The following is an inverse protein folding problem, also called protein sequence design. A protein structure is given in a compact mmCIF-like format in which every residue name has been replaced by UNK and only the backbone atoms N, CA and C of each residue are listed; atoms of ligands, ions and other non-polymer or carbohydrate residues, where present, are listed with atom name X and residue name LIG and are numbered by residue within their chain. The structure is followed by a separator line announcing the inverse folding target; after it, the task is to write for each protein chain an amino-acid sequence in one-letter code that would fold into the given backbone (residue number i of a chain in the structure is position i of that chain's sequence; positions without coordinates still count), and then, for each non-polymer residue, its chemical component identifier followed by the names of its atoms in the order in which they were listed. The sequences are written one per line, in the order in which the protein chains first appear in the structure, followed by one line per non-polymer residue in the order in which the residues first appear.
data_IF_670409775281
#
_entry.id   IF_670409775281
#
_cell.length_a   1.000
_cell.length_b   1.000
_cell.length_c   1.000
_cell.angle_alpha   90.00
_cell.angle_beta   90.00
_cell.angle_gamma   90.00
#
_symmetry.space_group_name_H-M   'P 1'
#
loop_
_entity.id
_entity.type
_entity.pdbx_description
1 polymer ?
#
# COMPACT_ATOMS: atom_id res chain seq x y z
N UNK A 1 -84.12 -61.59 -57.02
CA UNK A 1 -83.85 -61.77 -55.29
C UNK A 1 -82.49 -61.20 -54.54
N UNK A 2 -82.68 -60.32 -53.60
CA UNK A 2 -81.37 -59.57 -53.16
C UNK A 2 -80.45 -60.24 -52.13
N UNK A 3 -78.99 -60.11 -52.91
CA UNK A 3 -77.83 -60.01 -51.85
C UNK A 3 -76.58 -59.42 -52.03
N UNK A 4 -75.97 -59.44 -50.98
CA UNK A 4 -75.66 -57.19 -51.03
C UNK A 4 -73.71 -57.46 -50.91
N UNK A 5 -73.39 -56.56 -50.90
CA UNK A 5 -71.96 -55.79 -50.43
C UNK A 5 -71.01 -55.56 -51.76
N UNK A 6 -70.05 -54.71 -51.68
CA UNK A 6 -69.32 -53.76 -50.79
C UNK A 6 -69.70 -52.56 -50.99
N UNK A 7 -69.81 -51.46 -50.07
CA UNK A 7 -69.50 -49.77 -50.36
C UNK A 7 -68.52 -49.57 -50.01
N UNK A 8 -67.46 -48.92 -51.01
CA UNK A 8 -66.36 -48.45 -51.18
C UNK A 8 -65.90 -47.51 -50.70
N UNK A 9 -66.75 -46.84 -49.37
CA UNK A 9 -66.44 -45.66 -48.76
C UNK A 9 -66.70 -45.63 -47.13
N UNK A 10 -65.60 -46.57 -46.75
CA UNK A 10 -65.54 -46.64 -45.75
C UNK A 10 -64.59 -44.84 -44.94
N UNK A 11 -65.13 -44.05 -44.88
CA UNK A 11 -64.76 -42.72 -44.17
C UNK A 11 -63.72 -42.86 -43.13
N UNK A 12 -62.46 -42.98 -43.52
CA UNK A 12 -61.64 -43.37 -42.05
C UNK A 12 -61.43 -41.95 -41.27
N UNK A 13 -61.81 -41.69 -40.50
CA UNK A 13 -62.12 -41.09 -39.32
C UNK A 13 -60.47 -40.29 -39.05
N UNK A 14 -60.32 -38.80 -39.62
CA UNK A 14 -58.66 -38.12 -39.12
C UNK A 14 -58.62 -38.11 -37.68
N UNK A 15 -57.96 -38.57 -37.03
CA UNK A 15 -57.64 -38.78 -35.44
C UNK A 15 -57.02 -37.14 -35.22
N UNK A 16 -58.10 -35.99 -34.73
CA UNK A 16 -57.56 -35.12 -34.34
C UNK A 16 -56.53 -34.82 -33.86
N UNK A 17 -55.66 -34.73 -34.47
CA UNK A 17 -54.00 -34.52 -34.03
C UNK A 17 -54.08 -33.43 -32.69
N UNK A 18 -53.95 -33.55 -31.80
CA UNK A 18 -53.56 -32.18 -30.43
C UNK A 18 -52.50 -31.72 -30.44
N UNK A 19 -53.15 -30.21 -30.56
CA UNK A 19 -52.60 -28.95 -31.17
C UNK A 19 -51.07 -28.99 -30.75
N UNK A 20 -50.57 -29.36 -29.74
CA UNK A 20 -49.13 -29.84 -28.94
C UNK A 20 -48.57 -31.11 -30.89
N UNK A 21 -48.87 -31.70 -31.05
CA UNK A 21 -48.30 -32.40 -31.69
C UNK A 21 -48.74 -31.29 -33.36
N UNK A 22 -49.30 -30.80 -33.99
CA UNK A 22 -49.37 -29.98 -34.84
C UNK A 22 -48.54 -28.44 -34.38
N UNK A 23 -47.98 -28.04 -33.54
CA UNK A 23 -47.16 -27.12 -32.85
C UNK A 23 -45.60 -28.11 -32.91
N UNK A 24 -45.89 -29.08 -32.41
CA UNK A 24 -44.12 -29.19 -32.19
C UNK A 24 -44.02 -30.18 -33.88
N UNK A 25 -44.36 -30.16 -34.81
CA UNK A 25 -44.30 -30.37 -36.28
C UNK A 25 -43.86 -29.19 -36.62
N UNK A 26 -44.72 -28.22 -36.76
CA UNK A 26 -44.40 -26.70 -37.41
C UNK A 26 -43.40 -26.38 -36.71
N UNK A 27 -42.74 -26.35 -35.61
CA UNK A 27 -41.72 -26.28 -34.90
C UNK A 27 -40.73 -26.93 -35.45
N UNK A 28 -40.55 -28.43 -35.20
CA UNK A 28 -39.51 -28.69 -35.98
C UNK A 28 -39.08 -28.93 -37.29
N UNK A 29 -40.43 -28.19 -38.28
CA UNK A 29 -39.99 -27.74 -39.58
C UNK A 29 -39.37 -26.31 -39.99
N UNK A 30 -39.87 -25.31 -39.09
CA UNK A 30 -39.54 -24.38 -39.13
C UNK A 30 -37.85 -24.06 -38.64
N UNK A 31 -37.46 -25.11 -37.60
CA UNK A 31 -36.22 -25.41 -37.14
C UNK A 31 -35.30 -26.02 -38.11
N UNK A 32 -36.05 -26.97 -38.66
CA UNK A 32 -34.94 -27.56 -39.96
C UNK A 32 -34.51 -26.55 -41.20
N UNK A 33 -35.49 -25.65 -41.67
CA UNK A 33 -35.58 -24.70 -42.64
C UNK A 33 -34.97 -23.62 -42.16
N UNK A 34 -34.30 -22.99 -40.74
CA UNK A 34 -33.63 -21.87 -39.94
C UNK A 34 -32.52 -22.83 -40.25
N UNK A 35 -31.55 -23.53 -40.10
CA UNK A 35 -31.03 -24.33 -39.56
C UNK A 35 -30.02 -24.47 -40.85
N UNK A 36 -31.01 -24.78 -42.36
CA UNK A 36 -30.40 -24.59 -43.38
C UNK A 36 -30.06 -23.60 -43.96
N UNK A 37 -30.83 -22.46 -43.58
CA UNK A 37 -29.88 -21.14 -43.89
C UNK A 37 -29.72 -20.56 -42.95
N UNK A 38 -29.04 -20.99 -42.14
CA UNK A 38 -28.06 -20.17 -41.01
C UNK A 38 -27.30 -19.25 -41.10
N UNK A 39 -26.22 -18.81 -41.47
CA UNK A 39 -25.23 -18.17 -41.34
C UNK A 39 -23.81 -18.85 -40.69
N UNK A 40 -24.27 -19.61 -39.88
CA UNK A 40 -23.34 -20.17 -38.45
C UNK A 40 -23.03 -21.80 -39.73
N UNK A 41 -21.65 -21.55 -39.96
CA UNK A 41 -21.60 -22.90 -40.80
C UNK A 41 -21.81 -24.59 -40.76
N UNK A 42 -21.97 -24.30 -38.90
CA UNK A 42 -21.82 -25.61 -38.48
C UNK A 42 -23.21 -26.17 -38.04
N UNK A 43 -24.12 -25.12 -38.64
CA UNK A 43 -25.55 -25.55 -38.57
C UNK A 43 -26.06 -26.27 -39.47
N UNK A 44 -26.10 -26.03 -40.60
CA UNK A 44 -26.29 -26.80 -42.13
C UNK A 44 -26.20 -28.34 -41.80
N UNK A 45 -24.69 -28.70 -41.82
CA UNK A 45 -24.22 -29.85 -41.13
C UNK A 45 -24.71 -30.78 -40.74
N UNK A 46 -25.30 -30.19 -39.60
CA UNK A 46 -26.17 -31.17 -38.26
C UNK A 46 -27.83 -31.96 -39.04
N UNK A 47 -28.24 -30.85 -40.14
CA UNK A 47 -29.81 -30.90 -40.28
C UNK A 47 -30.13 -31.85 -42.04
N UNK A 48 -29.23 -31.66 -42.88
CA UNK A 48 -28.83 -32.00 -44.02
C UNK A 48 -29.04 -34.36 -44.00
N UNK A 49 -29.92 -34.11 -45.12
CA UNK A 49 -30.36 -35.53 -44.45
C UNK A 49 -29.52 -36.47 -45.44
N UNK A 50 -28.00 -36.40 -46.16
CA UNK A 50 -27.31 -36.98 -46.56
C UNK A 50 -26.14 -37.89 -45.95
N UNK A 51 -26.29 -37.40 -44.46
CA UNK A 51 -25.21 -37.94 -43.69
C UNK A 51 -25.89 -38.99 -42.77
N UNK A 52 -25.00 -39.59 -41.72
CA UNK A 52 -25.21 -40.84 -41.32
C UNK A 52 -25.45 -39.65 -39.97
N UNK A 53 -26.16 -40.58 -38.98
CA UNK A 53 -26.54 -40.57 -37.43
C UNK A 53 -25.33 -40.50 -36.52
N UNK A 54 -24.22 -41.08 -36.84
CA UNK A 54 -22.97 -40.90 -36.26
C UNK A 54 -22.06 -39.84 -36.74
N UNK A 55 -21.86 -39.45 -38.35
CA UNK A 55 -21.15 -38.12 -38.49
C UNK A 55 -22.47 -36.72 -38.12
N UNK A 56 -23.51 -36.69 -38.04
CA UNK A 56 -24.47 -35.73 -37.31
C UNK A 56 -24.15 -35.53 -35.86
N UNK A 57 -23.52 -36.16 -35.03
CA UNK A 57 -23.63 -36.52 -33.94
C UNK A 57 -21.69 -35.75 -33.25
N UNK A 58 -21.00 -36.60 -34.38
CA UNK A 58 -19.81 -35.93 -34.60
C UNK A 58 -19.61 -34.50 -34.65
N UNK A 59 -20.04 -34.30 -35.95
CA UNK A 59 -20.29 -32.59 -35.94
C UNK A 59 -21.14 -31.79 -34.79
N UNK A 60 -22.05 -32.39 -33.80
CA UNK A 60 -22.96 -31.47 -32.84
C UNK A 60 -21.70 -31.63 -32.11
N UNK A 61 -21.14 -32.26 -31.44
CA UNK A 61 -19.92 -32.09 -30.58
C UNK A 61 -19.16 -31.26 -30.74
N UNK A 62 -18.29 -30.92 -32.08
CA UNK A 62 -17.77 -30.29 -32.51
C UNK A 62 -18.19 -28.71 -32.39
N UNK A 63 -19.65 -28.25 -32.40
CA UNK A 63 -20.20 -27.32 -32.61
C UNK A 63 -20.20 -26.93 -31.09
N UNK A 64 -20.87 -27.90 -30.19
CA UNK A 64 -20.85 -27.49 -28.81
C UNK A 64 -19.29 -27.05 -28.44
N UNK A 65 -18.36 -28.09 -28.84
CA UNK A 65 -16.79 -27.50 -28.17
C UNK A 65 -16.46 -26.00 -28.91
N UNK A 66 -16.47 -26.23 -30.07
CA UNK A 66 -16.17 -24.32 -30.49
C UNK A 66 -17.23 -23.33 -30.00
N UNK A 67 -18.59 -23.91 -29.51
CA UNK A 67 -19.09 -22.87 -28.82
C UNK A 67 -18.45 -22.56 -27.52
N UNK A 68 -18.11 -23.33 -26.74
CA UNK A 68 -17.52 -23.50 -25.03
C UNK A 68 -16.54 -22.83 -25.41
N UNK A 69 -15.36 -22.94 -25.98
CA UNK A 69 -14.36 -22.26 -26.60
C UNK A 69 -14.14 -20.68 -26.93
N UNK A 70 -15.28 -20.63 -27.65
CA UNK A 70 -16.11 -19.07 -27.64
C UNK A 70 -16.17 -18.49 -26.63
N UNK A 71 -17.48 -18.59 -25.95
CA UNK A 71 -17.60 -18.35 -24.65
C UNK A 71 -16.36 -18.15 -23.37
N UNK A 72 -15.54 -19.09 -23.22
CA UNK A 72 -14.90 -19.18 -22.43
C UNK A 72 -13.64 -17.78 -22.75
N UNK A 73 -13.39 -18.03 -24.20
CA UNK A 73 -12.76 -16.32 -25.13
C UNK A 73 -13.26 -15.41 -25.08
N UNK A 74 -14.68 -15.01 -24.83
CA UNK A 74 -15.33 -14.14 -24.86
C UNK A 74 -15.78 -13.21 -22.89
N UNK A 75 -15.50 -14.71 -22.18
CA UNK A 75 -15.54 -14.28 -20.56
C UNK A 75 -14.05 -14.02 -20.19
N UNK A 76 -12.56 -14.51 -20.74
CA UNK A 76 -11.44 -14.06 -20.93
C UNK A 76 -11.25 -12.31 -21.09
N UNK A 77 -11.91 -12.46 -22.19
CA UNK A 77 -12.29 -10.57 -22.82
C UNK A 77 -12.59 -9.85 -22.25
N UNK A 78 -13.83 -9.94 -21.44
CA UNK A 78 -14.46 -9.19 -20.91
C UNK A 78 -13.66 -9.09 -19.35
N UNK A 79 -13.25 -10.29 -18.48
CA UNK A 79 -12.92 -10.01 -17.27
C UNK A 79 -11.60 -9.43 -17.17
N UNK A 80 -10.44 -10.12 -18.41
CA UNK A 80 -9.35 -9.38 -17.71
C UNK A 80 -8.68 -8.57 -18.92
N UNK A 81 -9.40 -8.19 -19.80
CA UNK A 81 -9.17 -7.03 -20.95
C UNK A 81 -9.68 -5.70 -20.54
N UNK A 82 -10.81 -6.24 -21.03
CA UNK A 82 -12.06 -5.09 -21.09
C UNK A 82 -12.47 -4.56 -19.55
N UNK A 83 -12.75 -5.21 -18.43
CA UNK A 83 -12.78 -5.07 -16.85
C UNK A 83 -11.50 -4.60 -16.17
N UNK A 84 -9.88 -4.41 -17.18
CA UNK A 84 -8.88 -3.78 -16.54
C UNK A 84 -8.41 -2.50 -17.43
N UNK A 85 -9.10 -1.18 -17.80
CA UNK A 85 -8.69 -0.61 -18.62
C UNK A 85 -7.24 -0.20 -18.51
N UNK A 86 -6.52 -0.31 -17.76
CA UNK A 86 -5.30 -0.03 -17.39
C UNK A 86 -3.81 -0.39 -17.36
N UNK A 87 -3.00 0.18 -18.36
CA UNK A 87 -1.38 -0.01 -18.46
C UNK A 87 -0.58 0.89 -18.37
N UNK A 88 -0.05 -0.42 -17.23
CA UNK A 88 1.53 0.67 -17.07
C UNK A 88 2.09 0.11 -17.45
N UNK A 89 2.95 1.44 -18.48
CA UNK A 89 4.18 1.33 -19.45
C UNK A 89 5.24 2.12 -18.71
N UNK A 90 6.46 1.95 -18.93
CA UNK A 90 7.49 2.85 -18.63
C UNK A 90 7.56 3.47 -19.97
N UNK A 91 7.23 5.17 -19.08
CA UNK A 91 7.26 6.50 -20.36
C UNK A 91 8.68 6.84 -20.60
N UNK A 92 9.65 6.56 -19.57
CA UNK A 92 11.26 7.06 -19.26
C UNK A 92 11.73 7.17 -17.97
N UNK A 93 13.40 6.61 -18.67
CA UNK A 93 14.10 6.35 -17.74
C UNK A 93 14.43 7.67 -17.37
N UNK A 94 14.28 8.70 -18.00
CA UNK A 94 15.10 9.92 -17.97
C UNK A 94 13.88 11.46 -16.90
N UNK A 95 13.28 10.44 -16.08
CA UNK A 95 12.65 11.87 -15.57
C UNK A 95 13.46 12.79 -14.75
N UNK A 96 12.96 14.26 -14.68
CA UNK A 96 14.32 15.11 -14.41
C UNK A 96 14.40 14.83 -12.68
N UNK A 97 15.27 15.11 -12.03
CA UNK A 97 15.27 14.97 -10.32
C UNK A 97 14.56 15.92 -9.80
N UNK A 98 14.80 17.29 -10.82
CA UNK A 98 14.56 18.81 -9.96
C UNK A 98 12.58 18.25 -9.35
N UNK A 99 12.21 17.48 -10.23
CA UNK A 99 10.71 17.33 -9.89
C UNK A 99 10.20 16.27 -9.16
N UNK A 100 11.34 15.36 -8.57
CA UNK A 100 10.98 14.28 -7.71
C UNK A 100 11.02 14.90 -6.39
N UNK A 101 10.13 14.28 -5.38
CA UNK A 101 10.16 14.44 -3.93
C UNK A 101 11.28 13.96 -3.62
N UNK A 102 12.83 14.44 -2.57
CA UNK A 102 13.67 13.47 -2.15
C UNK A 102 13.29 13.21 -0.57
N UNK A 103 12.77 12.28 0.11
CA UNK A 103 12.66 10.98 0.49
C UNK A 103 12.51 11.95 1.88
N UNK A 104 11.78 11.59 3.14
CA UNK A 104 12.53 12.16 4.21
C UNK A 104 13.01 11.14 5.07
N UNK A 105 14.39 12.04 5.76
CA UNK A 105 15.62 10.91 6.17
C UNK A 105 15.68 10.92 7.66
N UNK A 106 14.85 9.67 8.32
CA UNK A 106 15.20 9.74 10.09
C UNK A 106 16.50 9.21 10.41
N UNK A 107 17.21 9.73 11.43
CA UNK A 107 18.51 9.50 12.01
C UNK A 107 18.21 9.08 13.05
N UNK A 108 17.41 7.91 13.77
CA UNK A 108 17.65 7.77 14.96
C UNK A 108 18.79 6.58 15.73
N UNK A 109 19.46 7.61 16.73
CA UNK A 109 20.60 6.81 17.61
C UNK A 109 19.66 5.46 17.85
N UNK A 110 20.69 4.30 17.80
CA UNK A 110 20.31 3.26 18.39
C UNK A 110 19.82 3.06 20.08
N UNK A 111 20.59 3.65 20.43
CA UNK A 111 19.51 4.41 22.18
C UNK A 111 18.76 5.30 21.94
N UNK A 112 18.29 4.60 22.92
CA UNK A 112 16.66 4.92 22.65
C UNK A 112 16.46 5.54 24.16
N UNK A 113 17.27 5.59 25.23
CA UNK A 113 17.27 6.55 26.20
C UNK A 113 18.63 6.65 26.61
N UNK A 114 18.87 7.98 26.59
CA UNK A 114 19.89 8.61 27.57
C UNK A 114 20.64 8.30 29.07
N UNK A 115 21.51 7.85 29.23
CA UNK A 115 21.99 7.42 30.45
C UNK A 115 21.64 9.26 31.15
N UNK A 116 22.71 9.98 30.67
CA UNK A 116 22.92 11.28 31.65
C UNK A 116 21.22 12.03 31.30
N UNK A 117 20.50 11.89 30.72
CA UNK A 117 18.92 12.24 30.89
C UNK A 117 18.44 11.64 31.97
N UNK A 118 18.17 10.13 31.84
CA UNK A 118 17.77 9.05 32.69
C UNK A 118 18.32 9.73 34.31
N UNK A 119 19.48 9.88 34.63
CA UNK A 119 19.50 10.12 35.85
C UNK A 119 19.03 11.75 36.28
N UNK A 120 19.34 12.56 35.54
CA UNK A 120 18.36 14.12 35.76
C UNK A 120 16.91 14.12 35.75
N UNK A 121 16.44 12.93 34.90
CA UNK A 121 15.09 12.64 35.30
C UNK A 121 14.93 11.88 36.62
N UNK A 122 16.06 11.32 37.22
CA UNK A 122 15.75 10.01 38.35
C UNK A 122 15.73 11.34 39.33
N UNK A 123 16.57 12.35 39.72
CA UNK A 123 17.22 13.25 40.66
C UNK A 123 15.71 14.20 40.91
N UNK A 124 15.17 14.35 39.47
CA UNK A 124 13.87 15.18 39.50
C UNK A 124 12.75 14.77 39.76
N UNK A 125 12.57 13.34 40.10
CA UNK A 125 11.93 12.80 40.28
C UNK A 125 11.70 11.92 41.84
N UNK A 126 13.09 12.11 42.43
CA UNK A 126 13.50 11.61 43.87
C UNK A 126 12.95 12.70 44.87
N UNK A 127 12.18 12.86 45.80
CA UNK A 127 11.66 11.29 46.17
C UNK A 127 10.32 11.02 46.19
N UNK A 128 10.20 9.57 45.24
CA UNK A 128 8.83 9.12 44.81
C UNK A 128 8.86 7.83 45.42
N UNK A 129 7.71 7.63 46.40
CA UNK A 129 7.95 6.39 47.02
C UNK A 129 8.45 6.14 48.00
N UNK A 130 9.10 4.62 48.29
CA UNK A 130 10.09 4.84 48.94
C UNK A 130 11.13 3.38 47.87
N UNK A 131 11.70 4.28 46.83
CA UNK A 131 12.87 3.86 46.02
C UNK A 131 14.13 4.48 46.12
N UNK A 132 14.94 3.81 45.83
CA UNK A 132 16.06 4.55 45.52
C UNK A 132 16.30 4.82 44.32
N UNK A 133 17.60 6.33 43.85
CA UNK A 133 17.58 7.43 42.48
C UNK A 133 18.10 5.78 41.79
N UNK A 134 19.12 4.86 42.06
CA UNK A 134 19.22 3.81 41.19
C UNK A 134 18.26 2.56 40.70
N UNK A 135 17.13 2.72 41.70
CA UNK A 135 16.00 2.33 41.10
C UNK A 135 15.11 2.85 40.34
N UNK A 136 14.97 4.32 40.63
CA UNK A 136 14.34 4.85 39.51
C UNK A 136 14.88 5.32 38.50
N UNK A 137 16.28 4.80 38.42
CA UNK A 137 16.47 5.39 36.97
C UNK A 137 16.50 4.06 36.33
N UNK A 138 16.65 2.95 36.81
CA UNK A 138 16.56 1.88 36.14
C UNK A 138 14.96 1.63 35.63
N UNK A 139 13.64 2.16 36.26
CA UNK A 139 12.85 2.09 35.82
C UNK A 139 12.29 3.10 34.79
N UNK A 140 12.88 4.09 34.38
CA UNK A 140 13.07 4.89 33.40
C UNK A 140 13.75 4.14 32.54
N UNK A 141 14.46 3.41 32.46
CA UNK A 141 15.30 2.41 31.26
C UNK A 141 14.27 1.87 30.33
N UNK A 142 13.43 1.08 31.73
CA UNK A 142 12.47 0.26 31.11
C UNK A 142 11.51 1.15 29.78
N UNK A 143 11.04 2.28 30.25
CA UNK A 143 10.30 2.96 29.74
C UNK A 143 10.84 2.66 28.01
N UNK A 144 11.99 2.75 27.52
CA UNK A 144 11.76 2.05 25.97
C UNK A 144 11.54 1.18 25.59
N UNK A 145 10.71 -0.13 26.41
CA UNK A 145 10.38 -1.37 25.84
C UNK A 145 9.06 -0.85 25.30
N UNK A 146 8.55 0.38 26.00
CA UNK A 146 6.90 1.06 24.74
C UNK A 146 7.68 0.90 23.45
N UNK A 147 8.87 0.71 22.92
CA UNK A 147 8.85 1.25 21.69
C UNK A 147 9.39 -0.49 21.03
N UNK A 148 10.04 -1.30 21.55
CA UNK A 148 10.35 -2.34 21.10
C UNK A 148 9.14 -3.98 21.59
N UNK A 149 8.37 -3.30 22.37
CA UNK A 149 7.35 -4.13 22.87
C UNK A 149 7.94 -5.14 23.75
N UNK A 150 9.08 -6.00 24.18
CA UNK A 150 9.71 -6.52 24.83
C UNK A 150 9.04 -6.49 26.08
N UNK A 151 8.16 -7.60 26.19
CA UNK A 151 7.78 -7.53 27.84
C UNK A 151 8.22 -8.26 28.33
N UNK A 152 8.69 -7.97 29.75
CA UNK A 152 9.35 -8.69 30.79
C UNK A 152 8.51 -8.19 31.57
N UNK A 153 7.56 -9.38 32.52
CA UNK A 153 6.63 -8.48 33.58
C UNK A 153 7.48 -8.32 35.03
N UNK A 154 7.75 -7.10 35.74
CA UNK A 154 8.52 -6.82 36.30
C UNK A 154 7.40 -6.27 37.39
N UNK A 155 6.69 -6.48 38.44
CA UNK A 155 5.92 -6.25 39.44
C UNK A 155 5.92 -5.20 40.31
N UNK A 156 7.25 -4.91 40.75
CA UNK A 156 7.98 -3.21 41.11
C UNK A 156 7.92 -2.31 39.96
N UNK A 157 7.94 -2.81 38.81
CA UNK A 157 8.02 -1.40 37.75
C UNK A 157 6.87 -1.28 37.33
N UNK A 158 5.54 -1.80 37.47
CA UNK A 158 4.53 -1.62 37.42
C UNK A 158 3.87 -0.55 38.68
N UNK A 159 3.99 -1.18 40.07
CA UNK A 159 3.54 -0.18 41.16
C UNK A 159 4.79 1.11 41.37
N UNK A 160 5.76 1.22 40.46
CA UNK A 160 6.70 2.19 40.75
C UNK A 160 5.77 3.13 39.85
N UNK A 161 5.10 2.73 38.48
CA UNK A 161 4.83 3.85 37.49
C UNK A 161 3.02 4.10 37.95
N UNK A 162 2.42 2.89 38.94
CA UNK A 162 1.25 3.41 39.61
C UNK A 162 1.46 4.58 40.18
N UNK A 163 2.49 4.56 41.26
CA UNK A 163 2.44 5.87 42.01
C UNK A 163 2.67 7.04 41.66
N UNK A 164 2.93 7.22 40.37
CA UNK A 164 2.88 8.22 39.33
C UNK A 164 1.59 8.44 39.35
N UNK A 165 0.86 10.02 39.08
CA UNK A 165 -0.15 10.72 39.10
C UNK A 165 -1.03 9.73 38.18
N UNK A 166 -2.32 9.40 38.47
CA UNK A 166 -3.05 8.88 37.26
C UNK A 166 -3.40 9.55 36.13
N UNK A 167 -3.49 10.76 36.73
CA UNK A 167 -3.80 12.03 36.03
C UNK A 167 -3.14 12.48 34.77
N UNK A 168 -2.25 11.83 34.86
CA UNK A 168 -0.77 12.65 33.75
C UNK A 168 -0.87 12.54 31.98
N UNK A 169 -1.77 13.89 31.50
CA UNK A 169 -1.85 13.63 30.39
C UNK A 169 -0.89 12.83 29.66
N UNK A 170 -0.79 12.33 28.37
CA UNK A 170 -0.46 11.28 27.73
C UNK A 170 0.65 12.18 26.42
N UNK A 171 0.46 13.61 26.74
CA UNK A 171 1.59 14.45 26.08
C UNK A 171 2.61 14.99 27.05
N UNK A 172 2.50 14.67 28.48
CA UNK A 172 3.55 14.61 29.47
C UNK A 172 4.44 13.37 28.94
N UNK A 173 3.83 12.07 29.28
CA UNK A 173 4.93 10.81 28.76
C UNK A 173 5.36 11.29 27.02
N UNK A 174 4.62 11.78 26.68
CA UNK A 174 5.51 11.97 25.01
C UNK A 174 6.91 13.10 25.54
N UNK A 175 6.32 14.17 26.43
CA UNK A 175 7.57 15.40 26.67
C UNK A 175 8.62 14.45 27.53
N UNK A 176 8.71 13.48 28.18
CA UNK A 176 9.26 12.56 28.93
C UNK A 176 10.16 11.78 28.29
N UNK A 177 9.62 11.18 27.44
CA UNK A 177 10.28 10.42 26.33
C UNK A 177 10.93 10.90 25.26
N UNK A 178 10.82 12.11 24.92
CA UNK A 178 11.46 13.13 24.06
C UNK A 178 12.66 13.64 25.06
N UNK A 179 12.17 13.91 26.16
CA UNK A 179 13.65 14.65 27.36
C UNK A 179 14.40 13.23 27.35
N UNK A 180 14.31 12.06 27.83
CA UNK A 180 15.27 11.05 27.74
C UNK A 180 16.04 10.32 26.48
N UNK A 181 15.06 10.67 24.87
CA UNK A 181 15.68 10.65 24.25
C UNK A 181 17.31 11.52 23.72
N UNK A 182 18.38 10.56 23.00
CA UNK A 182 19.44 11.63 22.64
C UNK A 182 19.20 12.56 21.39
N UNK A 183 19.75 14.29 22.25
CA UNK A 183 19.38 15.40 21.69
C UNK A 183 20.02 15.23 20.12
N UNK A 184 19.14 15.68 19.29
CA UNK A 184 19.71 16.21 17.71
C UNK A 184 20.80 16.83 18.04
N UNK A 185 21.06 17.89 18.72
CA UNK A 185 22.29 18.64 18.80
C UNK A 185 23.26 18.10 19.09
N UNK A 186 23.16 17.01 19.52
CA UNK A 186 24.31 16.29 20.15
C UNK A 186 24.63 15.20 19.17
N UNK A 187 23.59 14.49 18.44
CA UNK A 187 23.94 13.66 17.51
C UNK A 187 24.30 13.90 16.42
N UNK A 188 24.03 15.29 16.35
CA UNK A 188 24.59 15.75 14.60
C UNK A 188 25.74 17.00 14.99
N UNK A 189 26.90 16.55 14.16
CA UNK A 189 27.99 17.40 14.29
C UNK A 189 27.74 18.38 12.83
N UNK A 190 27.85 17.98 11.83
CA UNK A 190 28.01 18.59 11.05
C UNK A 190 26.94 18.31 9.18
N UNK A 191 26.00 18.86 8.51
CA UNK A 191 25.18 18.69 7.88
C UNK A 191 24.99 19.56 6.63
N UNK A 192 25.09 19.16 5.41
CA UNK A 192 25.41 19.05 4.16
C UNK A 192 23.86 19.10 3.55
N UNK A 193 23.23 19.94 2.65
CA UNK A 193 22.09 19.57 2.04
C UNK A 193 22.16 20.45 0.57
N UNK A 194 22.04 20.15 -0.79
CA UNK A 194 22.68 20.43 -2.03
C UNK A 194 23.64 20.94 -2.37
N UNK A 195 24.70 20.52 -1.99
CA UNK A 195 26.00 21.06 -1.89
C UNK A 195 26.84 22.37 -0.90
N UNK A 196 25.43 22.70 -0.33
CA UNK A 196 25.75 23.65 1.07
C UNK A 196 25.90 23.08 2.77
N UNK A 197 26.87 23.64 2.76
CA UNK A 197 26.81 23.03 4.64
C UNK A 197 25.69 24.05 5.16
N UNK A 198 25.20 23.45 6.27
CA UNK A 198 23.79 23.95 6.76
C UNK A 198 23.68 23.28 8.14
N UNK A 199 23.45 24.66 9.01
CA UNK A 199 23.09 24.26 10.06
C UNK A 199 22.40 22.84 10.33
N UNK A 200 22.76 22.15 11.14
CA UNK A 200 21.96 20.97 11.67
C UNK A 200 20.51 20.72 12.31
N UNK A 201 20.34 22.08 13.25
CA UNK A 201 19.22 22.75 14.00
C UNK A 201 18.00 22.86 12.86
N UNK A 202 18.59 23.55 12.00
CA UNK A 202 17.86 24.23 10.89
C UNK A 202 17.27 22.88 9.88
N UNK A 203 17.94 22.35 9.59
CA UNK A 203 17.94 21.02 8.61
C UNK A 203 16.79 19.93 8.99
N UNK A 204 17.50 19.21 10.20
CA UNK A 204 16.67 18.29 11.32
C UNK A 204 15.63 18.97 11.98
N UNK A 205 14.36 18.35 12.02
CA UNK A 205 13.35 18.34 12.77
C UNK A 205 13.61 17.45 13.75
N UNK A 206 13.28 17.44 15.21
CA UNK A 206 13.22 16.25 15.75
C UNK A 206 11.69 15.38 16.17
N UNK A 207 11.62 14.34 15.23
CA UNK A 207 9.53 13.71 15.27
C UNK A 207 10.27 12.56 16.07
N UNK A 208 8.76 11.88 16.02
CA UNK A 208 8.14 10.63 16.61
C UNK A 208 8.25 9.60 15.25
N UNK A 209 8.84 9.02 14.93
CA UNK A 209 8.74 7.55 14.70
C UNK A 209 8.93 6.27 15.33
N UNK A 210 8.31 5.24 14.70
CA UNK A 210 8.55 3.74 15.42
C UNK A 210 9.97 3.65 16.28
N UNK A 211 10.60 4.33 15.28
CA UNK A 211 11.93 4.40 16.43
C UNK A 211 12.36 5.17 17.53
N UNK A 212 10.86 5.69 18.11
CA UNK A 212 11.02 6.26 18.51
C UNK A 212 11.24 8.06 18.68
N UNK A 213 11.85 9.12 19.31
CA UNK A 213 12.41 10.11 19.28
C UNK A 213 13.65 10.44 18.35
N UNK A 214 13.49 10.71 16.74
CA UNK A 214 14.40 10.59 15.65
C UNK A 214 14.93 12.32 15.05
N UNK A 215 15.94 12.39 14.92
CA UNK A 215 16.30 13.91 14.05
C UNK A 215 15.81 13.51 12.64
N UNK A 216 14.98 14.35 11.99
CA UNK A 216 14.01 14.05 10.78
C UNK A 216 14.94 14.82 9.53
N UNK A 217 15.00 15.08 8.32
CA UNK A 217 14.95 15.66 7.46
C UNK A 217 13.73 15.38 6.33
N UNK A 218 13.31 17.01 5.59
CA UNK A 218 12.53 16.73 4.78
C UNK A 218 10.52 16.29 5.14
N UNK A 219 10.21 15.95 6.42
CA UNK A 219 9.30 15.73 6.76
C UNK A 219 8.33 16.36 7.22
N UNK A 220 7.14 16.70 6.56
CA UNK A 220 5.93 17.67 6.31
C UNK A 220 4.66 17.62 6.90
N UNK A 221 4.32 16.52 7.74
CA UNK A 221 3.26 15.99 8.37
C UNK A 221 3.51 16.85 9.56
N UNK A 222 2.60 18.13 10.15
CA UNK A 222 2.66 18.09 11.29
C UNK A 222 1.88 17.54 12.45
N UNK A 223 1.70 17.45 13.50
CA UNK A 223 1.31 16.33 14.33
C UNK A 223 -0.41 17.04 14.87
N UNK A 224 0.22 18.74 15.38
CA UNK A 224 -0.78 19.43 15.11
C UNK A 224 -2.19 19.50 14.39
N UNK A 225 -1.90 18.96 12.92
CA UNK A 225 -2.78 19.08 11.88
C UNK A 225 -3.79 18.03 11.75
N UNK A 226 -3.37 16.76 12.66
CA UNK A 226 -4.43 15.04 11.91
C UNK A 226 -5.50 15.87 12.25
N UNK A 227 -6.27 15.41 10.61
CA UNK A 227 -7.75 15.76 10.63
C UNK A 227 -8.16 17.12 10.38
N UNK A 228 -7.36 18.09 10.04
CA UNK A 228 -7.34 18.95 9.04
C UNK A 228 -6.73 18.94 7.57
N UNK A 229 -7.37 18.88 6.71
CA UNK A 229 -7.01 18.84 5.29
C UNK A 229 -6.71 20.13 5.07
N UNK A 230 -5.06 20.28 5.06
CA UNK A 230 -4.61 21.65 4.28
C UNK A 230 -3.01 21.81 4.54
N UNK A 231 -2.92 22.00 6.25
CA UNK A 231 -1.55 22.60 6.18
C UNK A 231 -0.06 21.52 6.43
N UNK A 232 0.01 20.98 4.67
CA UNK A 232 1.73 21.28 4.42
C UNK A 232 2.34 22.63 4.59
N UNK A 233 2.70 22.98 5.74
CA UNK A 233 3.21 24.14 5.85
C UNK A 233 4.55 24.55 4.75
N UNK A 234 5.08 23.59 4.03
CA UNK A 234 6.22 23.02 3.15
C UNK A 234 5.92 22.51 2.00
N UNK A 235 6.52 22.81 1.31
CA UNK A 235 7.11 22.11 0.05
C UNK A 235 7.89 20.94 0.05
N UNK A 236 8.19 19.49 -0.26
CA UNK A 236 9.21 18.93 -0.04
C UNK A 236 10.39 19.29 -0.93
N UNK A 237 11.58 19.48 0.06
CA UNK A 237 13.04 19.55 -0.61
C UNK A 237 13.07 18.51 -1.74
N UNK A 238 13.57 19.03 -2.91
CA UNK A 238 13.94 18.58 -4.05
C UNK A 238 15.38 18.55 -4.12
N UNK A 239 16.15 17.89 -5.07
CA UNK A 239 17.97 17.98 -5.81
C UNK A 239 17.10 18.05 -7.07
N UNK A 240 18.37 19.46 -7.03
CA UNK A 240 18.58 19.95 -8.85
C UNK A 240 19.13 18.86 -9.42
N UNK A 241 20.22 18.69 -8.91
CA UNK A 241 21.62 18.08 -9.22
C UNK A 241 21.75 16.24 -8.26
N UNK A 242 22.54 16.02 -9.93
CA UNK A 242 22.66 14.08 -9.28
C UNK A 242 23.62 14.14 -8.46
N UNK A 243 24.21 13.35 -7.86
CA UNK A 243 25.46 13.20 -7.29
C UNK A 243 26.07 13.00 -5.58
N UNK A 244 26.86 12.89 -5.16
CA UNK A 244 26.97 12.83 -3.50
C UNK A 244 26.87 13.97 -3.39
N UNK A 245 27.89 14.98 -3.89
CA UNK A 245 28.46 15.92 -3.32
C UNK A 245 26.93 17.19 -3.16
N UNK A 246 25.98 16.84 -4.00
CA UNK A 246 24.40 17.46 -4.27
C UNK A 246 23.48 16.73 -2.99
N UNK A 247 23.72 15.49 -2.80
CA UNK A 247 22.51 14.81 -1.46
C UNK A 247 23.19 15.43 -0.40
N UNK A 248 22.41 14.55 0.74
CA UNK A 248 22.29 14.91 1.96
C UNK A 248 23.67 14.32 3.00
N UNK A 249 24.41 14.82 2.92
CA UNK A 249 25.66 14.49 4.06
C UNK A 249 25.54 14.94 5.59
N UNK A 250 25.75 13.93 6.34
CA UNK A 250 25.86 14.18 7.53
C UNK A 250 26.74 13.63 8.36
N UNK A 251 27.51 14.34 9.16
CA UNK A 251 28.59 13.44 10.24
C UNK A 251 28.27 13.87 11.46
N UNK A 252 27.80 12.34 12.12
CA UNK A 252 27.17 11.93 13.63
C UNK A 252 28.09 11.55 14.61
N UNK A 253 28.02 12.22 15.70
CA UNK A 253 28.24 11.16 16.73
C UNK A 253 27.52 10.32 17.52
N UNK A 254 27.02 8.65 17.56
CA UNK A 254 26.55 8.13 18.55
C UNK A 254 26.31 8.73 19.72
N UNK A 255 27.45 9.16 20.54
CA UNK A 255 27.49 8.96 21.87
C UNK A 255 27.15 7.89 22.80
N UNK A 256 28.11 6.83 22.24
CA UNK A 256 27.96 5.74 22.46
C UNK A 256 28.53 5.48 24.10
N UNK A 257 29.15 6.03 24.93
CA UNK A 257 29.05 6.09 26.03
C UNK A 257 27.85 6.56 27.08
N UNK A 258 27.05 7.16 26.42
CA UNK A 258 25.45 7.66 27.21
C UNK A 258 24.51 6.44 27.01
N UNK A 259 24.69 5.32 26.48
CA UNK A 259 23.83 4.26 26.26
C UNK A 259 23.10 3.51 27.26
N UNK A 260 21.93 4.02 27.89
CA UNK A 260 21.12 3.61 28.23
C UNK A 260 20.48 2.26 28.29
N UNK A 261 19.43 2.89 26.71
CA UNK A 261 18.57 1.60 26.85
C UNK A 261 18.73 1.30 24.92
N UNK A 262 19.36 0.19 24.27
CA UNK A 262 19.51 0.15 23.18
C UNK A 262 18.39 -0.63 22.24
N UNK A 263 17.85 -0.71 21.11
CA UNK A 263 16.65 -0.86 20.70
C UNK A 263 17.40 -2.30 19.73
N UNK A 264 18.16 -2.26 19.74
CA UNK A 264 19.39 -3.76 18.56
C UNK A 264 20.40 -3.51 19.18
N UNK A 265 20.71 -4.72 19.02
CA UNK A 265 22.67 -4.99 19.17
C UNK A 265 23.98 -4.31 18.55
N UNK A 266 23.21 -3.18 18.03
CA UNK A 266 24.26 -2.49 17.62
C UNK A 266 24.89 -1.10 17.94
N UNK A 267 25.78 -0.36 17.69
CA UNK A 267 26.41 0.74 17.91
C UNK A 267 26.25 1.46 16.65
N UNK A 268 25.39 3.12 16.61
CA UNK A 268 25.32 4.12 15.71
C UNK A 268 24.37 4.46 15.62
N UNK A 269 23.56 4.68 14.19
CA UNK A 269 22.52 5.14 13.99
C UNK A 269 21.54 4.63 12.45
N UNK A 270 20.48 4.28 13.14
CA UNK A 270 19.28 3.72 12.15
C UNK A 270 19.09 4.80 11.11
N UNK A 271 19.27 4.47 9.88
CA UNK A 271 18.75 5.19 9.15
C UNK A 271 17.26 5.14 7.88
N UNK A 272 16.48 6.14 8.25
CA UNK A 272 15.09 5.66 7.94
C UNK A 272 15.18 6.32 6.59
N UNK A 273 14.78 5.62 5.07
CA UNK A 273 14.14 6.67 4.40
C UNK A 273 12.66 6.28 3.81
N UNK A 274 11.78 7.37 3.93
CA UNK A 274 10.10 6.99 3.97
C UNK A 274 9.97 8.20 2.59
N UNK A 275 8.66 8.18 2.39
CA UNK A 275 7.67 9.27 1.83
C UNK A 275 7.69 10.51 2.99
N UNK A 276 8.04 11.91 2.54
CA UNK A 276 7.67 13.22 3.16
C UNK A 276 6.85 13.29 3.53
N UNK A 277 5.45 12.81 2.83
CA UNK A 277 3.92 12.79 3.40
C UNK A 277 3.69 11.39 4.66
N UNK A 278 4.04 10.54 4.62
CA UNK A 278 3.67 9.56 5.81
C UNK A 278 4.19 9.38 6.96
N UNK A 279 3.71 8.60 7.95
CA UNK A 279 4.41 8.51 9.23
C UNK A 279 5.79 7.10 8.95
N UNK A 280 6.77 7.21 9.27
CA UNK A 280 8.30 6.25 9.26
C UNK A 280 7.45 4.90 10.03
N UNK A 281 6.56 4.03 9.27
CA UNK A 281 6.11 3.00 9.84
C UNK A 281 6.52 1.99 8.71
N UNK A 282 7.08 0.27 9.73
CA UNK A 282 6.62 -0.48 8.59
C UNK A 282 4.92 -0.81 7.76
N UNK A 283 4.17 -0.91 8.26
CA UNK A 283 2.87 -0.53 8.23
C UNK A 283 2.34 0.19 7.52
N UNK A 284 2.51 1.65 7.38
CA UNK A 284 2.10 2.22 6.53
C UNK A 284 2.70 2.65 5.24
N UNK A 285 4.07 2.34 4.84
CA UNK A 285 4.38 2.47 3.16
C UNK A 285 5.84 1.84 3.07
N UNK A 286 6.44 2.15 2.26
CA UNK A 286 7.97 1.87 1.67
C UNK A 286 8.82 2.71 2.90
N UNK A 287 10.02 1.74 4.04
CA UNK A 287 10.36 2.11 4.64
C UNK A 287 11.61 1.40 4.36
N UNK A 288 12.29 2.01 3.71
CA UNK A 288 14.12 1.53 3.98
C UNK A 288 14.72 2.12 5.09
N UNK A 289 15.29 0.69 6.22
CA UNK A 289 16.46 0.89 7.25
C UNK A 289 17.31 -0.15 6.90
N UNK A 290 18.64 1.17 7.15
CA UNK A 290 19.91 0.65 7.24
C UNK A 290 20.39 1.46 8.25
N UNK A 291 21.28 0.42 9.31
CA UNK A 291 22.18 0.98 9.92
C UNK A 291 23.47 1.58 10.05
N UNK A 292 24.13 2.77 9.93
CA UNK A 292 24.92 3.14 10.35
C UNK A 292 25.86 3.15 11.53
N UNK A 293 27.12 2.31 11.44
CA UNK A 293 27.85 2.06 12.14
C UNK A 293 28.88 3.27 13.06
N UNK A 294 29.34 3.20 14.26
CA UNK A 294 30.15 3.55 14.32
C UNK A 294 31.81 3.93 13.55
N UNK A 295 32.54 4.84 13.33
CA UNK A 295 33.88 5.10 12.75
C UNK A 295 33.56 4.39 11.63
N UNK A 296 32.59 4.21 10.42
CA UNK A 296 32.16 4.08 9.22
C UNK A 296 31.93 5.26 8.47
N UNK A 297 31.77 5.12 7.04
CA UNK A 297 31.72 6.14 6.00
C UNK A 297 30.22 5.14 5.44
N UNK A 298 29.22 5.56 5.23
CA UNK A 298 28.04 5.04 4.74
C UNK A 298 27.47 5.49 3.44
N UNK A 299 27.96 5.25 1.86
CA UNK A 299 27.39 5.90 0.64
C UNK A 299 25.69 5.43 0.39
N UNK A 300 24.89 5.63 0.11
CA UNK A 300 23.68 4.75 -0.17
C UNK A 300 23.28 6.14 -1.16
N UNK A 301 23.09 4.94 -2.52
CA UNK A 301 22.31 5.59 -3.77
C UNK A 301 20.92 5.12 -3.74
N UNK A 302 20.26 6.37 -3.95
CA UNK A 302 18.78 6.19 -3.36
C UNK A 302 18.46 6.55 -5.15
N UNK A 303 17.24 5.29 -5.75
CA UNK A 303 16.77 4.93 -6.62
C UNK A 303 15.17 5.51 -6.52
N UNK A 304 14.65 6.83 -7.10
CA UNK A 304 13.35 6.69 -7.17
C UNK A 304 12.40 6.40 -8.03
N UNK A 305 11.36 6.39 -8.21
CA UNK A 305 10.19 5.97 -9.02
C UNK A 305 9.11 6.68 -9.36
N UNK A 306 9.04 7.31 -10.13
CA UNK A 306 7.46 8.01 -10.22
C UNK A 306 6.77 7.75 -10.69
N UNK A 307 5.49 6.86 -10.79
CA UNK A 307 4.39 6.88 -11.35
C UNK A 307 3.47 7.62 -11.74
N UNK A 308 3.42 8.51 -13.07
CA UNK A 308 2.14 9.57 -13.47
C UNK A 308 1.26 8.98 -14.24
N UNK A 309 0.31 9.30 -13.74
CA UNK A 309 -1.15 8.99 -14.91
C UNK A 309 -1.27 9.79 -15.99
N UNK A 310 -1.28 9.14 -17.03
CA UNK A 310 -1.35 10.34 -18.37
C UNK A 310 -2.87 10.50 -18.11
N UNK A 311 -3.05 12.05 -19.52
CA UNK A 311 -4.18 12.75 -19.15
C UNK A 311 -5.19 11.82 -19.91
N UNK A 312 -5.20 10.72 -20.52
CA UNK A 312 -6.11 9.92 -20.78
C UNK A 312 -6.79 9.40 -19.67
N UNK A 313 -6.05 8.55 -18.75
CA UNK A 313 -6.30 7.54 -17.51
C UNK A 313 -6.53 8.68 -16.54
N UNK A 314 -6.38 9.52 -16.29
CA UNK A 314 -6.88 10.89 -15.60
C UNK A 314 -8.63 11.32 -15.41
N UNK A 315 -8.82 10.47 -16.78
CA UNK A 315 -10.21 11.18 -17.29
C UNK A 315 -11.44 9.66 -16.15
N UNK A 316 -10.89 8.95 -15.55
CA UNK A 316 -11.58 7.64 -15.32
C UNK A 316 -11.48 8.09 -13.91
N UNK A 317 -12.59 7.20 -12.93
CA UNK A 317 -12.98 7.69 -11.78
C UNK A 317 -12.13 6.97 -11.20
N UNK A 318 -11.49 7.53 -9.61
CA UNK A 318 -10.09 6.92 -8.80
C UNK A 318 -11.14 5.28 -8.14
N UNK A 319 -11.97 5.18 -8.15
CA UNK A 319 -12.72 3.69 -7.83
C UNK A 319 -12.26 2.45 -9.56
N UNK A 320 -11.92 3.10 -10.56
CA UNK A 320 -11.86 2.63 -11.93
C UNK A 320 -10.37 2.21 -11.80
N UNK A 321 -9.59 3.47 -11.41
CA UNK A 321 -8.32 3.57 -11.44
C UNK A 321 -7.44 2.49 -10.37
N UNK A 322 -7.53 2.69 -9.54
CA UNK A 322 -7.35 1.53 -7.97
C UNK A 322 -6.39 3.22 -7.53
N UNK A 323 -6.23 3.87 -7.60
CA UNK A 323 -5.73 5.25 -7.03
C UNK A 323 -6.65 5.46 -5.98
N UNK A 324 -5.64 5.13 -4.65
CA UNK A 324 -6.32 5.78 -3.39
C UNK A 324 -6.23 7.34 -3.44
N UNK A 325 -7.62 8.05 -3.35
CA UNK A 325 -7.51 9.35 -3.60
C UNK A 325 -6.33 10.09 -2.43
N UNK A 326 -5.41 10.81 -3.24
CA UNK A 326 -4.62 11.96 -3.36
C UNK A 326 -4.81 13.18 -3.31
N UNK A 327 -5.98 13.52 -2.51
CA UNK A 327 -6.71 15.00 -2.06
C UNK A 327 -5.81 16.07 -2.11
N UNK A 328 -4.39 16.26 -3.26
CA UNK A 328 -4.13 17.78 -3.01
C UNK A 328 -4.86 18.40 -3.77
N UNK A 329 -5.16 19.49 -3.93
CA UNK A 329 -5.67 20.00 -3.99
C UNK A 329 -5.30 21.13 -4.85
N UNK A 330 -5.19 21.08 -5.95
CA UNK A 330 -5.16 22.07 -7.25
C UNK A 330 -6.11 22.95 -7.27
N UNK A 331 -4.53 23.94 -6.24
CA UNK A 331 -5.08 25.52 -6.64
C UNK A 331 -4.57 25.79 -7.69
N UNK A 332 -5.76 26.35 -8.73
CA UNK A 332 -5.23 27.08 -10.13
C UNK A 332 -4.81 28.98 -9.47
N UNK A 333 -4.12 28.62 -9.61
CA UNK A 333 -3.67 30.66 -9.35
C UNK A 333 -4.42 30.74 -11.15
N UNK A 334 -5.58 31.61 -10.89
CA UNK A 334 -5.50 32.86 -11.99
C UNK A 334 -5.46 33.66 -11.86
N UNK A 335 -4.13 33.72 -12.62
CA UNK A 335 -3.67 35.40 -12.37
C UNK A 335 -4.26 36.31 -13.40
N UNK A 336 -4.96 37.12 -12.77
CA UNK A 336 -5.66 38.26 -13.25
C UNK A 336 -5.74 39.16 -12.48
#
# INVERSE_FOLDING_TARGET
MVHPGDRWWAYRPHKKLSKEIIFRRSMKKVFKEYMKHSSLPGCRYIVDPLWSKKEKMLRLLWLVMVMFIFGYALRTTWHDILGKPLIVSMESTVYAIENVDFPAVALCNVNRISRKASKQLAEELFPVGNYSLDQIEKYLYDLGRLIDFEIQENSNMLQFFEQLPENVPTELWIERMKNLAPKCTDLLIRCRWAGKVQQCNELFALRRTSHGHCCVFNYLLNYNSLGVPGHMEREAERQKIPGVEFGLSVVMDPQVHDYGYRLHNAEGVDVLFYSPFYFADHNNGPLIHHVAVSNTELYLELHSRVQLATEEVRKYPSSTIGQRERSLVKRKRKHE
#
